data_IF_173117274206
#
_entry.id   IF_173117274206
#
_cell.length_a   1.000
_cell.length_b   1.000
_cell.length_c   1.000
_cell.angle_alpha   90.00
_cell.angle_beta   90.00
_cell.angle_gamma   90.00
#
_symmetry.space_group_name_H-M   'P 1'
#
loop_
_entity.id
_entity.type
_entity.pdbx_description
1 polymer ?
#
# COMPACT_ATOMS: atom_id res chain seq x y z
N UNK A 1 4.09 2.21 2.40
CA UNK A 1 3.38 1.16 2.05
C UNK A 1 2.52 1.90 0.36
N UNK A 2 2.20 1.06 -0.55
CA UNK A 2 2.02 1.31 -2.07
C UNK A 2 0.86 0.06 -1.58
N UNK A 3 -0.34 0.69 -2.63
CA UNK A 3 -1.51 0.14 -2.42
C UNK A 3 -2.38 0.02 -3.96
N UNK A 4 -2.75 -0.80 -4.59
CA UNK A 4 -3.60 -0.39 -5.95
C UNK A 4 -4.35 0.31 -5.30
N UNK A 5 -5.40 1.43 -6.10
CA UNK A 5 -6.61 1.72 -6.23
C UNK A 5 -7.52 0.93 -6.21
N UNK A 6 -7.74 -0.37 -7.06
CA UNK A 6 -8.56 -1.11 -7.19
C UNK A 6 -8.75 -2.23 -5.91
N UNK A 7 -7.62 -2.26 -5.83
CA UNK A 7 -7.68 -3.33 -4.67
C UNK A 7 -8.27 -2.74 -3.18
N UNK A 8 -8.37 -1.45 -2.65
CA UNK A 8 -9.32 -0.91 -1.82
C UNK A 8 -10.33 -0.92 -2.48
N UNK A 9 -10.89 -1.21 -3.45
CA UNK A 9 -12.18 -1.08 -4.01
C UNK A 9 -13.01 -2.40 -3.66
N UNK A 10 -12.10 -3.50 -3.58
CA UNK A 10 -12.05 -4.82 -4.10
C UNK A 10 -12.23 -5.48 -2.50
N UNK A 11 -11.25 -4.92 -1.40
CA UNK A 11 -11.19 -4.84 -0.44
C UNK A 11 -12.67 -4.73 0.38
N UNK A 12 -13.03 -3.28 0.16
CA UNK A 12 -13.84 -2.65 0.55
C UNK A 12 -15.35 -3.36 0.51
N UNK A 13 -15.47 -3.92 -1.01
CA UNK A 13 -16.67 -4.59 -1.38
C UNK A 13 -16.64 -6.53 -0.67
N UNK A 14 -15.89 -6.84 -0.46
CA UNK A 14 -15.91 -8.01 0.24
C UNK A 14 -15.58 -8.07 1.66
N UNK A 15 -15.39 -6.44 2.40
CA UNK A 15 -15.35 -6.32 3.82
C UNK A 15 -17.29 -6.42 3.95
N UNK A 16 -17.78 -5.10 3.42
CA UNK A 16 -18.87 -5.36 3.07
C UNK A 16 -20.05 -6.44 3.25
N UNK A 17 -19.48 -7.54 1.99
CA UNK A 17 -20.07 -8.86 1.56
C UNK A 17 -19.76 -9.87 2.60
N UNK A 18 -18.98 -10.10 3.33
CA UNK A 18 -18.70 -10.79 4.59
C UNK A 18 -19.04 -10.40 5.74
N UNK A 19 -19.76 -9.22 5.58
CA UNK A 19 -20.29 -8.41 7.49
C UNK A 19 -19.22 -8.12 8.18
N UNK A 20 -17.85 -8.19 7.62
CA UNK A 20 -16.54 -7.56 8.36
C UNK A 20 -16.82 -6.06 9.59
N UNK A 21 -16.54 -6.96 10.78
CA UNK A 21 -16.52 -5.47 11.78
C UNK A 21 -15.06 -5.08 12.73
N UNK A 22 -14.55 -4.22 12.22
CA UNK A 22 -13.47 -3.87 12.80
C UNK A 22 -12.45 -3.05 12.55
N UNK A 23 -11.19 -3.32 12.26
CA UNK A 23 -10.12 -2.49 12.01
C UNK A 23 -9.56 -3.47 11.40
N UNK A 24 -9.20 -3.14 10.21
CA UNK A 24 -7.84 -4.42 9.26
C UNK A 24 -7.34 -3.44 8.42
N UNK A 25 -5.97 -3.61 8.53
CA UNK A 25 -4.80 -3.38 7.69
C UNK A 25 -4.86 -4.31 6.38
N UNK A 26 -5.28 -2.69 4.90
CA UNK A 26 -4.74 -3.63 4.01
C UNK A 26 -3.70 -3.36 3.52
N UNK A 27 -2.95 -4.64 3.15
CA UNK A 27 -1.85 -4.53 2.35
C UNK A 27 -1.32 -5.21 1.40
N UNK A 28 -0.66 -4.96 0.40
CA UNK A 28 0.18 -5.83 -0.46
C UNK A 28 1.30 -6.49 -0.38
N UNK A 29 1.40 -7.89 -0.86
CA UNK A 29 2.86 -8.20 -1.01
C UNK A 29 4.20 -7.55 -1.63
N UNK A 30 3.75 -6.59 -1.92
CA UNK A 30 5.23 -5.51 -2.42
C UNK A 30 5.99 -4.97 -1.31
N UNK A 31 7.21 -5.66 -1.23
CA UNK A 31 8.00 -5.59 -0.55
C UNK A 31 9.59 -4.45 -0.83
N UNK A 32 8.99 -3.81 -2.12
CA UNK A 32 10.01 -2.50 -2.20
C UNK A 32 9.16 -1.49 -1.62
N UNK A 33 10.58 -0.14 -1.20
CA UNK A 33 9.89 1.10 -0.46
C UNK A 33 9.22 1.85 -1.28
N UNK A 34 8.55 3.12 -1.09
CA UNK A 34 8.31 4.16 -1.98
C UNK A 34 9.28 4.96 -2.81
N UNK A 35 10.17 4.73 -1.93
CA UNK A 35 11.64 5.10 -3.15
C UNK A 35 12.05 4.68 -4.15
N UNK A 36 12.12 3.26 -3.46
CA UNK A 36 13.09 2.17 -4.82
C UNK A 36 11.78 1.91 -5.93
N UNK A 37 10.17 2.30 -5.67
CA UNK A 37 9.33 2.02 -6.38
C UNK A 37 8.82 3.28 -7.69
N UNK A 38 9.14 4.44 -6.88
CA UNK A 38 9.10 5.63 -7.95
C UNK A 38 10.22 5.38 -8.39
N UNK A 39 11.67 5.09 -8.22
CA UNK A 39 12.65 5.26 -9.02
C UNK A 39 12.95 4.53 -9.84
N UNK A 40 12.56 3.23 -9.73
CA UNK A 40 12.29 2.68 -10.77
C UNK A 40 11.00 2.99 -11.51
N UNK A 41 10.26 3.39 -11.33
CA UNK A 41 9.37 4.06 -13.05
C UNK A 41 9.81 5.47 -13.33
N UNK A 42 10.67 5.92 -12.68
CA UNK A 42 11.16 7.05 -13.52
C UNK A 42 12.32 6.65 -14.25
N UNK A 43 13.06 5.27 -14.17
CA UNK A 43 14.08 5.21 -15.07
C UNK A 43 13.56 4.30 -16.28
N UNK A 44 12.01 3.99 -16.19
CA UNK A 44 11.22 3.53 -16.84
C UNK A 44 11.05 4.29 -17.82
N UNK A 45 10.81 5.55 -17.45
CA UNK A 45 10.34 7.04 -18.08
C UNK A 45 11.38 7.64 -18.51
N UNK A 46 12.32 7.54 -18.32
CA UNK A 46 13.33 8.45 -18.82
C UNK A 46 13.77 10.07 -18.09
N UNK A 47 13.22 9.33 -16.82
CA UNK A 47 13.06 11.06 -16.09
C UNK A 47 13.78 11.10 -15.17
N UNK A 48 14.19 12.30 -14.15
CA UNK A 48 14.97 12.64 -13.26
C UNK A 48 14.40 11.74 -11.88
N UNK A 49 15.34 11.41 -10.85
CA UNK A 49 14.75 10.70 -9.97
C UNK A 49 13.85 11.72 -8.56
N UNK A 50 12.82 11.20 -8.20
CA UNK A 50 11.89 12.21 -7.24
C UNK A 50 13.02 12.52 -6.28
N UNK A 51 12.75 14.02 -5.73
CA UNK A 51 13.30 14.08 -4.45
C UNK A 51 12.48 14.44 -3.11
N UNK A 52 12.90 13.75 -2.46
CA UNK A 52 11.62 13.41 -1.11
C UNK A 52 12.07 14.64 -0.41
N UNK A 53 11.21 15.26 0.23
CA UNK A 53 10.81 16.01 0.98
C UNK A 53 11.28 15.68 2.28
N UNK A 54 11.84 15.58 3.16
CA UNK A 54 12.04 15.21 4.40
C UNK A 54 11.03 16.08 5.58
N UNK A 55 9.22 15.21 4.88
CA UNK A 55 8.59 14.93 5.78
C UNK A 55 8.65 14.27 6.83
N UNK A 56 8.31 14.57 8.16
CA UNK A 56 8.21 13.76 9.46
C UNK A 56 7.79 12.14 9.16
N UNK A 57 8.43 10.81 9.54
CA UNK A 57 8.18 9.82 9.45
C UNK A 57 6.56 9.51 9.53
N UNK A 58 5.87 9.20 8.70
CA UNK A 58 4.62 8.66 9.38
C UNK A 58 4.77 7.33 10.13
N UNK A 59 3.37 7.02 11.16
CA UNK A 59 3.32 6.21 11.99
C UNK A 59 4.09 4.93 12.00
N UNK A 60 5.41 4.33 12.46
CA UNK A 60 5.99 2.96 12.15
C UNK A 60 5.24 2.04 12.69
N UNK A 61 4.33 2.04 13.29
CA UNK A 61 4.19 1.00 13.45
C UNK A 61 2.30 0.27 13.47
N UNK A 62 2.10 -0.12 12.31
CA UNK A 62 0.56 -0.40 12.15
C UNK A 62 0.79 -2.32 12.22
N UNK A 63 -0.31 -2.45 13.30
CA UNK A 63 -0.47 -3.59 14.03
C UNK A 63 -1.33 -5.02 12.95
N UNK A 64 -0.51 -5.48 12.64
CA UNK A 64 -1.22 -6.86 11.89
C UNK A 64 -1.60 -7.63 12.09
N UNK A 65 -2.40 -7.43 13.29
CA UNK A 65 -3.08 -8.75 13.81
C UNK A 65 -4.55 -8.90 13.48
N UNK A 66 -5.06 -7.93 12.39
CA UNK A 66 -6.24 -8.53 11.70
C UNK A 66 -5.76 -7.85 9.96
N UNK A 67 -5.78 -8.85 9.11
CA UNK A 67 -5.02 -9.15 7.54
C UNK A 67 -5.91 -9.04 6.41
N UNK A 68 -6.29 -8.27 6.30
CA UNK A 68 -6.91 -8.69 4.65
C UNK A 68 -5.94 -8.91 3.51
N UNK A 69 -5.45 -10.34 3.45
CA UNK A 69 -4.59 -10.61 2.19
C UNK A 69 -5.60 -10.55 0.99
N UNK A 70 -5.46 -9.95 -0.20
CA UNK A 70 -5.64 -10.28 -1.20
C UNK A 70 -5.52 -11.73 -1.36
N UNK A 71 -5.96 -12.70 -2.29
CA UNK A 71 -5.57 -13.85 -2.82
C UNK A 71 -5.57 -13.50 -4.30
N UNK A 72 -4.68 -13.65 -5.12
CA UNK A 72 -4.29 -13.84 -6.33
C UNK A 72 -5.69 -14.23 -7.34
#
# INVERSE_FOLDING_TARGET
MIVHRDDVVRAIEMAINKNLNGLYNLFNEVKTSKAEFFAQVCDEQGLDHVEWLNLSPGPKNVSNQKNLKMLD
#
